data_IF_335225259291
#
_entry.id   IF_335225259291
#
_cell.length_a   1.000
_cell.length_b   1.000
_cell.length_c   1.000
_cell.angle_alpha   90.00
_cell.angle_beta   90.00
_cell.angle_gamma   90.00
#
_symmetry.space_group_name_H-M   'P 1'
#
loop_
_entity.id
_entity.type
_entity.pdbx_description
1 polymer ?
#
# COMPACT_ATOMS: atom_id res chain seq x y z
N UNK A 1 16.36 10.40 26.30
CA UNK A 1 15.91 10.62 25.12
C UNK A 1 14.91 9.41 24.65
N UNK A 2 13.53 10.21 24.00
CA UNK A 2 12.39 9.37 24.18
C UNK A 2 12.60 8.49 22.53
N UNK A 3 12.52 7.52 22.65
CA UNK A 3 12.24 6.84 21.31
C UNK A 3 11.70 7.57 20.06
N UNK A 4 11.81 8.36 19.18
CA UNK A 4 10.89 8.82 18.54
C UNK A 4 9.81 7.58 17.51
N UNK A 5 8.29 7.83 17.38
CA UNK A 5 7.58 7.03 16.73
C UNK A 5 7.99 6.56 15.68
N UNK A 6 8.21 5.35 15.84
CA UNK A 6 8.48 4.85 13.76
C UNK A 6 6.82 3.82 13.59
N UNK A 7 7.28 3.87 12.30
CA UNK A 7 6.48 2.75 11.29
C UNK A 7 7.15 1.75 11.07
N UNK A 8 6.34 -0.07 10.98
CA UNK A 8 7.20 -1.25 10.62
C UNK A 8 6.12 -1.41 9.36
N UNK A 9 6.61 -1.34 8.04
CA UNK A 9 5.98 -2.11 7.40
C UNK A 9 6.17 -3.19 6.83
N UNK A 10 5.57 -4.56 6.53
CA UNK A 10 5.33 -5.97 6.53
C UNK A 10 5.15 -6.50 5.31
N UNK A 11 5.30 -6.90 4.43
CA UNK A 11 4.87 -7.46 3.34
C UNK A 11 5.46 -6.90 1.98
N UNK A 12 4.92 -6.78 0.70
CA UNK A 12 6.00 -7.07 -0.56
C UNK A 12 6.77 -6.04 -0.82
N UNK A 13 7.91 -6.65 -1.91
CA UNK A 13 9.17 -5.61 -1.81
C UNK A 13 9.60 -6.22 -3.59
N UNK A 14 9.06 -5.65 -4.09
CA UNK A 14 9.47 -6.17 -5.78
C UNK A 14 10.14 -5.36 -6.52
N UNK A 15 10.14 -6.05 -7.96
CA UNK A 15 10.92 -5.35 -9.03
C UNK A 15 9.15 -5.25 -9.81
N UNK A 16 8.83 -4.02 -10.21
CA UNK A 16 8.39 -3.70 -11.50
C UNK A 16 8.72 -3.46 -12.67
N UNK A 17 8.70 -4.81 -13.60
CA UNK A 17 8.56 -4.73 -14.89
C UNK A 17 7.52 -3.78 -16.09
N UNK A 18 7.80 -3.14 -16.74
CA UNK A 18 6.35 -2.26 -17.27
C UNK A 18 6.92 -2.44 -18.95
N UNK A 19 6.41 -2.95 -19.96
CA UNK A 19 6.75 -3.28 -21.19
C UNK A 19 5.40 -2.62 -21.86
N UNK A 20 5.93 -1.58 -22.78
CA UNK A 20 4.98 -0.57 -23.21
C UNK A 20 5.10 -0.77 -24.48
N UNK A 21 4.31 -1.09 -25.37
CA UNK A 21 4.20 -1.13 -26.71
C UNK A 21 4.15 0.33 -27.44
N UNK A 22 4.94 0.47 -28.40
CA UNK A 22 5.13 1.54 -29.97
C UNK A 22 4.15 1.00 -30.49
N UNK A 23 3.50 -0.03 -31.07
CA UNK A 23 2.48 -0.01 -31.81
C UNK A 23 1.44 -1.58 -31.53
N UNK A 24 0.49 -1.65 -32.26
CA UNK A 24 -0.52 -2.72 -32.36
C UNK A 24 0.54 -3.47 -31.99
N UNK A 25 -0.02 -4.07 -31.01
CA UNK A 25 0.25 -5.49 -30.28
C UNK A 25 0.32 -6.98 -31.18
N UNK A 26 0.88 -7.52 -31.35
CA UNK A 26 1.01 -8.94 -32.48
C UNK A 26 0.72 -10.02 -31.33
N UNK A 27 -0.09 -10.49 -30.64
CA UNK A 27 0.26 -11.74 -30.13
C UNK A 27 0.91 -12.50 -30.44
N UNK A 28 1.64 -13.73 -30.07
CA UNK A 28 2.91 -14.56 -30.53
C UNK A 28 4.03 -14.44 -31.33
N UNK A 29 4.11 -12.79 -31.37
CA UNK A 29 5.20 -12.41 -31.82
C UNK A 29 5.59 -11.28 -31.08
N UNK A 30 7.44 -11.00 -31.64
CA UNK A 30 8.08 -9.84 -30.85
C UNK A 30 7.69 -8.55 -31.53
N UNK A 31 7.15 -7.63 -30.10
CA UNK A 31 6.89 -6.17 -29.91
C UNK A 31 8.07 -5.28 -29.91
N UNK A 32 7.70 -4.40 -30.80
CA UNK A 32 9.15 -3.41 -30.94
C UNK A 32 8.26 -2.70 -30.00
N UNK A 33 9.11 -1.85 -28.48
CA UNK A 33 8.44 -1.55 -27.33
C UNK A 33 9.54 -0.91 -26.67
N UNK A 34 9.24 -0.05 -25.48
CA UNK A 34 10.39 0.15 -23.97
C UNK A 34 9.99 -0.75 -22.94
N UNK A 35 11.09 -0.32 -22.74
CA UNK A 35 10.93 -1.42 -20.82
C UNK A 35 11.65 -0.79 -19.93
N UNK A 36 10.78 -0.35 -19.01
CA UNK A 36 11.06 0.65 -17.55
C UNK A 36 11.19 -0.61 -16.84
N UNK A 37 12.37 -0.33 -15.65
CA UNK A 37 12.19 -1.18 -14.21
C UNK A 37 11.77 0.29 -13.47
N UNK A 38 11.05 -0.50 -12.18
CA UNK A 38 11.26 0.53 -10.81
C UNK A 38 10.63 -0.43 -9.57
N UNK A 39 11.67 -0.05 -8.56
CA UNK A 39 11.11 -0.71 -7.40
C UNK A 39 9.88 -0.70 -7.20
N UNK A 40 8.97 -1.93 -6.24
CA UNK A 40 8.08 -2.13 -6.27
C UNK A 40 7.27 -2.88 -4.95
N UNK A 41 5.96 -3.33 -5.07
CA UNK A 41 5.41 -3.98 -4.00
C UNK A 41 4.99 -3.01 -2.74
N UNK A 42 3.46 -3.05 -2.41
CA UNK A 42 2.08 -2.54 -1.66
C UNK A 42 3.10 -1.89 -0.65
N UNK A 43 3.37 -3.07 0.03
CA UNK A 43 4.32 -1.98 1.53
C UNK A 43 5.14 -1.31 1.61
N UNK A 44 6.12 -1.65 0.12
CA UNK A 44 7.84 -0.94 -0.08
C UNK A 44 7.59 0.31 -0.51
N UNK A 45 5.99 0.15 -1.38
CA UNK A 45 5.69 1.99 -1.67
C UNK A 45 5.44 2.78 -0.89
N UNK A 46 4.29 2.13 -0.13
CA UNK A 46 4.24 3.29 1.30
C UNK A 46 4.91 3.68 1.92
N UNK A 47 5.93 2.78 2.21
CA UNK A 47 6.92 2.81 3.37
C UNK A 47 7.92 3.90 2.88
N UNK A 48 8.13 3.75 1.46
CA UNK A 48 8.93 5.09 0.71
C UNK A 48 8.15 6.36 0.65
N UNK A 49 7.18 6.65 0.45
CA UNK A 49 6.11 7.84 0.59
C UNK A 49 6.02 8.25 1.79
N UNK A 50 5.60 7.21 3.09
CA UNK A 50 6.27 7.43 4.37
C UNK A 50 7.45 7.89 5.16
N UNK A 51 8.68 7.86 3.83
CA UNK A 51 10.03 7.98 4.12
C UNK A 51 10.09 9.27 3.61
N UNK A 52 9.97 10.04 3.21
CA UNK A 52 9.63 10.91 2.05
C UNK A 52 8.66 12.29 2.78
N UNK A 53 7.90 11.55 3.81
CA UNK A 53 6.87 12.30 4.36
C UNK A 53 8.06 12.80 5.58
N UNK A 54 8.90 12.14 5.76
CA UNK A 54 9.74 11.98 7.07
C UNK A 54 9.65 11.53 7.95
N UNK A 55 8.66 10.45 8.35
CA UNK A 55 9.12 9.10 9.29
C UNK A 55 9.86 8.32 9.14
N UNK A 56 9.79 8.38 10.66
CA UNK A 56 11.07 6.40 10.85
C UNK A 56 9.82 5.57 9.94
N UNK A 57 10.81 4.77 9.40
CA UNK A 57 9.95 3.57 8.67
C UNK A 57 11.20 2.45 8.85
N UNK A 58 10.35 1.08 9.17
CA UNK A 58 11.47 -0.16 9.00
C UNK A 58 10.85 -0.96 7.69
N UNK A 59 11.61 -1.32 7.03
CA UNK A 59 10.82 -2.47 6.39
C UNK A 59 10.92 -4.07 6.58
N UNK A 60 10.32 -4.53 6.68
CA UNK A 60 10.02 -6.32 6.81
C UNK A 60 9.49 -7.14 5.48
N UNK A 61 10.21 -7.41 4.88
CA UNK A 61 9.96 -7.85 3.94
C UNK A 61 11.58 -9.13 3.20
N UNK A 62 11.25 -9.50 2.32
CA UNK A 62 12.26 -11.00 1.37
C UNK A 62 12.55 -10.10 -0.14
N UNK A 63 13.70 -10.50 -0.10
CA UNK A 63 14.11 -10.30 -1.39
C UNK A 63 15.38 -11.40 -1.67
N UNK A 64 15.80 -11.72 -3.23
CA UNK A 64 16.82 -12.37 -3.64
C UNK A 64 17.89 -12.25 -3.57
N UNK A 65 19.46 -13.04 -3.51
CA UNK A 65 20.68 -12.58 -3.29
C UNK A 65 20.82 -12.37 -4.98
N UNK A 66 19.80 -12.12 -5.83
CA UNK A 66 19.83 -11.64 -7.41
C UNK A 66 19.79 -10.08 -7.66
N UNK A 67 20.23 -9.88 -8.85
CA UNK A 67 20.24 -8.16 -9.52
C UNK A 67 19.31 -7.30 -9.00
N UNK A 68 18.13 -8.52 -8.87
CA UNK A 68 16.96 -7.73 -8.25
C UNK A 68 16.84 -7.28 -7.37
N UNK A 69 16.99 -8.25 -6.22
CA UNK A 69 16.77 -7.81 -4.84
C UNK A 69 18.17 -6.94 -4.08
N UNK A 70 19.12 -6.37 -5.11
CA UNK A 70 20.14 -5.46 -5.13
C UNK A 70 19.56 -4.23 -5.40
N UNK A 71 18.83 -4.43 -6.88
CA UNK A 71 18.20 -2.91 -7.06
C UNK A 71 17.27 -2.53 -6.16
N UNK A 72 16.57 -3.46 -5.41
CA UNK A 72 15.18 -3.12 -4.52
C UNK A 72 15.76 -2.52 -3.32
N UNK A 73 17.10 -3.35 -2.66
CA UNK A 73 17.73 -2.70 -1.30
C UNK A 73 18.10 -1.42 -1.56
N UNK A 74 18.50 -1.10 -3.03
CA UNK A 74 19.36 0.60 -3.18
C UNK A 74 18.53 1.60 -3.29
N UNK A 75 17.54 0.68 -3.56
CA UNK A 75 16.47 2.31 -4.11
C UNK A 75 15.56 2.04 -2.83
N UNK A 76 15.39 1.34 -1.43
CA UNK A 76 14.70 1.40 -0.21
C UNK A 76 15.74 2.47 0.31
N UNK A 77 16.97 2.49 0.16
CA UNK A 77 18.04 3.26 1.24
C UNK A 77 18.16 4.16 0.94
N UNK A 78 18.40 4.52 -0.30
CA UNK A 78 18.24 5.80 -1.44
C UNK A 78 16.51 6.97 -1.27
N UNK A 79 15.61 5.68 -0.86
CA UNK A 79 14.65 6.19 -0.55
C UNK A 79 14.35 6.84 1.21
N UNK A 80 15.29 6.24 1.90
CA UNK A 80 15.69 6.87 3.32
C UNK A 80 14.52 5.58 4.51
N UNK A 81 14.32 4.38 3.10
CA UNK A 81 13.76 2.86 4.35
C UNK A 81 14.52 2.53 5.13
N UNK A 82 14.36 2.35 6.11
CA UNK A 82 15.97 1.60 7.30
C UNK A 82 15.10 -0.36 6.17
N UNK A 83 16.20 -0.57 6.19
CA UNK A 83 15.89 -2.10 5.51
C UNK A 83 17.43 -3.13 6.32
N UNK A 84 17.63 -3.09 7.60
CA UNK A 84 18.44 -3.40 8.38
C UNK A 84 18.09 -4.74 8.74
N UNK A 85 16.19 -4.94 8.61
CA UNK A 85 15.66 -5.88 8.95
C UNK A 85 14.94 -6.80 7.81
N UNK A 86 15.21 -6.23 6.30
CA UNK A 86 14.72 -7.08 5.17
C UNK A 86 15.92 -8.58 5.28
N UNK A 87 15.19 -9.81 4.82
CA UNK A 87 15.56 -10.94 4.85
C UNK A 87 15.98 -11.00 3.02
N UNK A 88 17.11 -11.27 3.18
CA UNK A 88 18.01 -11.45 1.53
C UNK A 88 17.84 -13.60 1.63
N UNK A 89 17.27 -13.99 0.71
CA UNK A 89 16.97 -15.17 0.64
C UNK A 89 18.31 -15.91 -0.36
N UNK A 90 19.35 -16.33 0.44
CA UNK A 90 19.98 -17.50 -0.93
C UNK A 90 19.66 -18.25 -1.67
N UNK A 91 19.94 -18.16 -2.64
CA UNK A 91 19.49 -18.59 -3.83
C UNK A 91 18.14 -18.69 -4.77
N UNK A 92 17.57 -17.31 -4.21
CA UNK A 92 16.23 -17.66 -4.15
C UNK A 92 15.69 -15.81 -5.38
N UNK A 93 15.16 -16.29 -6.16
CA UNK A 93 14.78 -14.77 -7.17
C UNK A 93 14.08 -13.66 -6.46
N UNK A 94 14.05 -13.11 -6.34
CA UNK A 94 12.94 -11.57 -6.06
C UNK A 94 12.05 -11.69 -6.79
N UNK A 95 10.99 -11.13 -6.22
CA UNK A 95 9.75 -11.10 -6.54
C UNK A 95 9.71 -10.32 -7.90
N UNK A 96 8.87 -10.12 -8.61
CA UNK A 96 8.50 -9.12 -9.91
C UNK A 96 7.35 -9.53 -10.42
N UNK A 97 7.01 -8.20 -10.42
CA UNK A 97 5.34 -7.71 -11.24
C UNK A 97 5.67 -7.40 -12.78
N UNK A 98 5.29 -7.94 -13.31
CA UNK A 98 5.32 -7.79 -15.51
C UNK A 98 4.28 -7.44 -15.73
N UNK A 99 4.08 -6.18 -16.42
CA UNK A 99 2.88 -5.82 -17.16
C UNK A 99 3.32 -5.11 -18.46
N UNK A 100 2.11 -5.63 -19.42
CA UNK A 100 2.77 -4.97 -20.60
C UNK A 100 1.18 -4.57 -21.10
N UNK A 101 1.75 -3.23 -21.86
CA UNK A 101 0.77 -2.00 -22.04
C UNK A 101 0.82 -2.14 -23.55
N UNK A 102 -0.43 -1.65 -24.25
CA UNK A 102 -0.57 -1.33 -25.18
C UNK A 102 0.01 -0.30 -26.01
N UNK A 103 -0.55 0.28 -26.80
CA UNK A 103 -0.01 1.68 -27.59
C UNK A 103 -0.33 2.66 -27.07
N UNK A 104 -1.57 2.73 -26.44
CA UNK A 104 -2.79 3.67 -25.80
C UNK A 104 -2.03 3.93 -24.68
N UNK A 105 -1.33 2.70 -23.67
CA UNK A 105 -0.71 2.74 -22.63
C UNK A 105 -1.91 1.97 -21.08
N UNK A 106 -2.23 0.97 -22.25
CA UNK A 106 -3.72 0.28 -21.16
C UNK A 106 -2.99 -0.90 -21.30
N UNK A 107 -3.49 -1.60 -19.92
CA UNK A 107 -3.09 -2.90 -19.15
C UNK A 107 -3.18 -3.91 -20.13
N UNK A 108 -2.36 -4.51 -21.35
CA UNK A 108 -3.18 -5.74 -21.82
C UNK A 108 -3.23 -6.92 -20.86
N UNK A 109 -1.85 -7.09 -20.02
CA UNK A 109 -1.76 -8.28 -19.33
C UNK A 109 -1.18 -7.92 -18.07
N UNK A 110 -1.01 -8.63 -17.20
CA UNK A 110 0.17 -8.56 -15.61
C UNK A 110 0.79 -9.91 -15.55
N UNK A 111 1.70 -10.15 -14.82
CA UNK A 111 1.65 -11.51 -14.06
C UNK A 111 2.57 -10.78 -12.78
N UNK A 112 2.12 -11.69 -11.95
CA UNK A 112 2.97 -10.98 -10.47
C UNK A 112 3.18 -12.82 -9.64
N UNK A 113 5.18 -12.58 -9.79
CA UNK A 113 5.23 -13.76 -8.93
C UNK A 113 6.39 -12.99 -7.62
N UNK A 114 5.60 -13.29 -6.47
CA UNK A 114 5.48 -13.16 -5.45
C UNK A 114 5.99 -14.52 -4.45
N UNK A 115 6.12 -15.67 -4.98
CA UNK A 115 6.64 -16.60 -4.46
C UNK A 115 7.79 -16.84 -3.26
N UNK A 116 8.38 -15.70 -4.04
CA UNK A 116 9.59 -15.43 -2.50
C UNK A 116 9.14 -14.96 -0.83
N UNK A 117 8.41 -14.39 -1.15
CA UNK A 117 7.99 -13.83 0.42
C UNK A 117 6.77 -14.86 0.85
N UNK A 118 6.57 -15.75 0.45
CA UNK A 118 5.39 -17.11 0.98
C UNK A 118 6.76 -18.28 0.90
N UNK A 119 7.40 -18.35 0.57
CA UNK A 119 8.06 -19.71 0.45
C UNK A 119 9.50 -20.19 0.55
N UNK A 120 10.65 -18.53 0.75
CA UNK A 120 11.92 -18.44 1.43
C UNK A 120 12.20 -17.77 2.39
N UNK A 121 10.91 -16.97 2.89
CA UNK A 121 10.93 -15.92 4.18
C UNK A 121 10.91 -17.32 5.17
N UNK A 122 12.08 -17.55 6.12
CA UNK A 122 11.98 -18.39 7.39
C UNK A 122 10.65 -18.33 8.57
N UNK A 123 10.33 -19.48 9.26
CA UNK A 123 9.24 -19.37 9.35
C UNK A 123 9.20 -19.14 10.68
N UNK A 124 10.43 -18.30 11.27
CA UNK A 124 10.63 -17.94 12.71
C UNK A 124 11.55 -16.08 12.51
N UNK A 125 11.07 -15.66 11.54
CA UNK A 125 11.63 -14.38 11.07
C UNK A 125 10.73 -13.43 11.30
N UNK A 126 9.33 -13.47 11.46
CA UNK A 126 8.56 -12.82 12.17
C UNK A 126 8.55 -12.61 13.64
N UNK A 127 8.62 -13.80 14.14
CA UNK A 127 8.53 -14.46 15.56
C UNK A 127 10.36 -13.12 16.00
N UNK A 128 10.99 -13.56 15.04
CA UNK A 128 12.84 -13.17 15.80
C UNK A 128 12.45 -11.08 15.36
N UNK A 129 11.81 -10.39 14.79
CA UNK A 129 11.49 -9.53 14.72
C UNK A 129 10.53 -8.63 15.83
N UNK A 130 10.24 -9.55 17.21
CA UNK A 130 9.13 -9.18 17.58
C UNK A 130 9.03 -7.89 18.46
N UNK A 131 10.91 -7.58 19.10
CA UNK A 131 10.80 -6.64 19.80
C UNK A 131 10.96 -5.28 18.77
N UNK A 132 10.81 -4.96 17.41
CA UNK A 132 10.84 -3.83 16.68
C UNK A 132 9.27 -4.14 16.46
N UNK A 133 8.66 -5.33 16.02
CA UNK A 133 7.27 -4.77 15.48
C UNK A 133 6.36 -4.25 17.09
N UNK A 134 6.43 -5.11 18.33
CA UNK A 134 6.03 -4.44 19.20
C UNK A 134 6.55 -2.82 19.87
N UNK A 135 7.36 -2.45 19.65
CA UNK A 135 8.11 -1.25 19.30
C UNK A 135 7.56 0.22 18.69
N UNK A 136 6.91 -0.94 17.41
CA UNK A 136 6.30 0.46 16.62
C UNK A 136 4.90 0.87 17.19
N UNK A 137 4.72 2.37 16.50
CA UNK A 137 3.34 3.14 17.01
C UNK A 137 2.39 2.64 16.03
N UNK A 138 3.00 1.93 14.81
CA UNK A 138 2.17 1.71 13.70
C UNK A 138 3.02 0.29 12.88
N UNK A 139 1.85 -0.19 13.01
CA UNK A 139 2.48 -1.74 11.54
C UNK A 139 1.38 -1.59 10.47
N UNK A 140 2.10 -1.26 9.68
CA UNK A 140 0.95 -1.45 8.01
C UNK A 140 1.52 -3.00 7.46
N UNK A 141 0.85 -3.24 6.86
CA UNK A 141 0.92 -4.87 5.87
C UNK A 141 -0.07 -4.78 5.11
N UNK A 142 0.62 -5.76 3.89
CA UNK A 142 -0.24 -6.31 3.15
C UNK A 142 -0.10 -7.94 2.97
N UNK A 143 -1.06 -8.60 2.52
CA UNK A 143 -1.30 -10.01 2.36
C UNK A 143 -0.75 -10.88 1.20
N UNK A 144 0.53 -10.14 1.07
CA UNK A 144 1.62 -10.72 -0.35
C UNK A 144 2.42 -11.92 0.48
N UNK A 145 2.42 -11.85 1.64
CA UNK A 145 3.38 -12.76 2.68
C UNK A 145 2.62 -14.03 2.45
N UNK A 146 1.06 -14.07 2.99
CA UNK A 146 0.46 -15.00 2.75
C UNK A 146 -0.21 -15.14 4.22
N UNK A 147 -1.36 -16.45 4.02
CA UNK A 147 -2.09 -16.15 5.46
C UNK A 147 -1.88 -16.50 6.79
N UNK A 148 -0.56 -17.28 6.61
CA UNK A 148 0.30 -17.39 7.86
C UNK A 148 1.39 -16.46 8.19
N UNK A 149 1.85 -15.99 7.47
CA UNK A 149 2.90 -14.71 7.86
C UNK A 149 1.66 -13.72 8.39
N UNK A 150 0.73 -13.78 8.04
CA UNK A 150 -0.55 -12.73 8.47
C UNK A 150 -0.98 -12.67 10.15
N UNK A 151 -1.44 -14.05 9.80
CA UNK A 151 -1.37 -14.62 11.75
C UNK A 151 -0.77 -14.05 12.51
N UNK A 152 0.84 -14.75 11.84
CA UNK A 152 2.15 -14.78 12.78
C UNK A 152 2.12 -13.01 13.18
N UNK A 153 1.88 -12.05 12.40
CA UNK A 153 1.98 -10.87 12.53
C UNK A 153 0.87 -10.21 13.49
N UNK A 154 -0.02 -10.66 13.39
CA UNK A 154 -1.40 -10.27 14.20
C UNK A 154 -1.24 -10.68 15.38
N UNK A 155 -0.50 -12.02 16.01
CA UNK A 155 -0.03 -12.57 16.85
C UNK A 155 0.99 -11.63 17.95
N UNK A 156 1.59 -11.29 16.66
CA UNK A 156 2.87 -10.48 17.54
C UNK A 156 2.37 -8.64 18.12
N UNK A 157 1.77 -8.29 17.27
CA UNK A 157 0.83 -6.96 17.34
C UNK A 157 0.47 -6.83 18.68
N UNK A 158 0.69 -5.99 19.16
CA UNK A 158 -0.08 -5.55 20.70
C UNK A 158 -1.23 -4.83 21.04
N UNK A 159 -2.35 -4.71 21.72
CA UNK A 159 -3.64 -4.33 21.66
C UNK A 159 -3.77 -2.76 21.17
N UNK A 160 -2.84 -2.05 21.53
CA UNK A 160 -2.50 -0.83 21.82
C UNK A 160 -1.52 -0.11 20.20
N UNK A 161 -1.75 -0.90 19.56
CA UNK A 161 -1.14 -0.39 18.55
C UNK A 161 -2.00 -0.32 17.30
N UNK A 162 -1.78 0.37 16.01
CA UNK A 162 -2.39 0.61 15.27
C UNK A 162 -1.91 -0.19 14.44
N UNK A 163 -2.92 -1.60 13.79
CA UNK A 163 -2.47 -2.29 13.19
C UNK A 163 -2.96 -1.96 11.59
N UNK A 164 -2.76 -1.51 10.32
CA UNK A 164 -3.31 -1.46 9.06
C UNK A 164 -3.32 -2.49 8.24
N UNK A 165 -3.67 -2.45 7.47
CA UNK A 165 -3.93 -3.53 6.13
C UNK A 165 -4.40 -2.44 4.80
N UNK A 166 -3.54 -3.09 3.59
CA UNK A 166 -3.77 -2.74 2.32
C UNK A 166 -4.44 -3.89 2.18
N UNK A 167 -5.57 -4.33 1.33
CA UNK A 167 -6.05 -5.38 0.51
C UNK A 167 -5.26 -5.98 -0.54
N UNK A 168 -4.74 -5.11 -1.12
CA UNK A 168 -4.00 -5.01 -2.70
C UNK A 168 -4.80 -5.06 -3.64
N UNK A 169 -5.54 -6.46 -3.87
CA UNK A 169 -6.19 -6.56 -5.03
C UNK A 169 -7.54 -7.20 -4.17
N UNK A 170 -8.56 -7.48 -5.08
CA UNK A 170 -9.87 -8.81 -4.75
C UNK A 170 -9.48 -9.96 -4.28
N UNK A 171 -8.40 -10.90 -4.90
CA UNK A 171 -7.71 -11.67 -4.64
C UNK A 171 -6.86 -11.62 -3.21
N UNK A 172 -6.55 -11.09 -2.80
CA UNK A 172 -5.71 -11.08 -1.38
C UNK A 172 -6.89 -9.84 -0.62
N UNK A 173 -7.99 -9.91 -1.57
CA UNK A 173 -8.85 -9.32 -0.13
C UNK A 173 -10.02 -10.33 0.66
N UNK A 174 -9.87 -11.37 -0.43
CA UNK A 174 -10.13 -12.96 0.45
C UNK A 174 -9.32 -13.14 1.27
N UNK A 175 -8.47 -12.95 1.45
CA UNK A 175 -7.72 -14.02 2.34
C UNK A 175 -7.53 -12.83 4.31
N UNK A 176 -7.84 -11.44 3.44
CA UNK A 176 -7.92 -10.19 4.54
C UNK A 176 -9.19 -10.77 5.67
N UNK A 177 -10.58 -11.27 4.58
CA UNK A 177 -11.92 -11.08 4.79
C UNK A 177 -11.82 -11.77 6.08
N UNK A 178 -11.66 -13.15 6.72
CA UNK A 178 -11.72 -13.73 8.21
C UNK A 178 -10.69 -13.08 8.66
N UNK A 179 -10.05 -12.07 8.92
CA UNK A 179 -8.78 -11.51 9.90
C UNK A 179 -9.53 -10.13 9.96
N UNK A 180 -10.53 -9.38 9.26
CA UNK A 180 -10.39 -8.42 8.98
C UNK A 180 -10.64 -7.85 10.44
N UNK A 181 -11.59 -8.18 11.66
CA UNK A 181 -11.78 -7.86 12.64
C UNK A 181 -10.96 -7.68 13.71
N UNK A 182 -9.23 -8.62 13.35
CA UNK A 182 -8.22 -8.39 14.35
C UNK A 182 -7.24 -6.67 13.72
N UNK A 183 -8.08 -6.07 12.71
CA UNK A 183 -7.15 -4.99 12.24
C UNK A 183 -7.67 -3.65 13.07
N UNK A 184 -7.13 -2.54 13.26
CA UNK A 184 -7.34 -1.52 13.65
C UNK A 184 -8.02 -0.71 12.55
N UNK A 185 -6.95 -1.10 11.46
CA UNK A 185 -6.85 -0.02 10.59
C UNK A 185 -7.26 -0.48 9.08
N UNK A 186 -8.37 -0.59 8.18
CA UNK A 186 -8.29 -1.06 6.78
C UNK A 186 -8.76 0.22 5.63
N UNK A 187 -7.76 -0.21 4.43
CA UNK A 187 -7.87 0.77 3.28
C UNK A 187 -7.98 0.32 2.05
N UNK A 188 -9.41 -0.51 1.77
CA UNK A 188 -9.55 -0.87 0.83
C UNK A 188 -10.16 -0.13 -0.26
N UNK A 189 -10.33 -0.23 -1.53
CA UNK A 189 -10.97 0.13 -2.39
C UNK A 189 -12.43 -0.34 -2.73
N UNK A 190 -13.09 0.36 -3.66
CA UNK A 190 -15.02 -0.22 -3.77
C UNK A 190 -14.66 -1.66 -3.93
N UNK A 191 -13.72 -1.96 -4.87
CA UNK A 191 -13.72 -3.90 -5.28
C UNK A 191 -13.43 -4.61 -3.80
N UNK A 192 -12.60 -4.46 -3.60
CA UNK A 192 -12.26 -4.94 -2.41
C UNK A 192 -12.74 -4.94 -1.33
N UNK A 193 -13.56 -3.64 -0.84
CA UNK A 193 -14.48 -3.31 0.36
C UNK A 193 -15.77 -4.30 0.04
N UNK A 194 -16.08 -4.69 -1.20
CA UNK A 194 -17.69 -5.43 -1.15
C UNK A 194 -16.84 -6.96 -1.64
N UNK A 195 -15.64 -7.67 -1.57
CA UNK A 195 -15.07 -8.58 -1.04
C UNK A 195 -14.99 -8.62 0.29
N UNK A 196 -14.55 -7.77 0.93
CA UNK A 196 -14.17 -7.72 2.73
C UNK A 196 -15.16 -7.68 3.25
N UNK A 197 -16.81 -7.17 2.84
CA UNK A 197 -18.42 -6.51 3.44
C UNK A 197 -18.87 -8.04 2.79
N UNK A 198 -18.82 -8.68 1.89
CA UNK A 198 -19.66 -9.97 1.61
C UNK A 198 -20.58 -9.00 0.71
N UNK A 199 -20.71 -7.82 0.26
CA UNK A 199 -21.73 -7.26 -0.79
C UNK A 199 -21.70 -6.79 -1.65
N UNK A 200 -22.40 -6.12 -2.40
CA UNK A 200 -22.18 -5.31 -3.52
C UNK A 200 -22.42 -3.76 -3.54
N UNK A 201 -21.91 -2.94 -3.47
CA UNK A 201 -21.24 -1.33 -3.59
C UNK A 201 -21.89 -0.57 -4.65
N UNK A 202 -23.22 -0.28 -4.57
CA UNK A 202 -23.89 0.32 -6.14
C UNK A 202 -24.27 2.30 -5.15
N UNK A 203 -24.54 2.51 -4.25
CA UNK A 203 -24.58 3.90 -3.64
C UNK A 203 -23.60 3.71 -2.12
N UNK A 204 -23.52 5.53 -1.55
CA UNK A 204 -23.49 5.97 -0.57
C UNK A 204 -24.06 5.08 0.61
N UNK A 205 -25.27 4.67 0.74
CA UNK A 205 -26.00 3.86 1.47
C UNK A 205 -25.18 2.45 1.89
N UNK A 206 -25.04 1.85 0.73
CA UNK A 206 -24.18 0.64 0.71
C UNK A 206 -22.54 0.72 1.07
N UNK A 207 -21.68 1.64 0.96
CA UNK A 207 -20.55 1.95 1.58
C UNK A 207 -20.59 2.23 3.28
N UNK A 208 -21.76 3.15 3.60
CA UNK A 208 -21.85 2.67 4.89
C UNK A 208 -22.03 1.36 5.53
N UNK A 209 -23.17 0.60 4.90
CA UNK A 209 -23.74 -0.70 5.19
C UNK A 209 -22.14 -1.53 5.15
N UNK A 210 -21.27 -1.64 4.41
CA UNK A 210 -20.34 -2.47 3.90
C UNK A 210 -19.60 -2.04 5.02
N UNK A 211 -18.68 -0.92 5.34
CA UNK A 211 -18.22 -0.32 6.72
C UNK A 211 -18.78 -0.74 8.03
N UNK A 212 -20.18 -0.76 8.34
CA UNK A 212 -20.76 -0.90 9.46
C UNK A 212 -20.89 -2.63 9.17
N UNK A 213 -20.82 -3.48 8.40
CA UNK A 213 -20.25 -5.12 8.28
C UNK A 213 -18.68 -5.45 8.91
N UNK A 214 -17.90 -4.47 8.60
CA UNK A 214 -16.15 -4.65 9.02
C UNK A 214 -16.14 -3.60 10.52
N UNK A 215 -17.05 -3.25 11.02
CA UNK A 215 -16.91 -2.23 11.57
C UNK A 215 -17.36 -3.96 12.96
N UNK A 216 -18.34 -4.09 12.67
CA UNK A 216 -19.23 -5.06 13.90
C UNK A 216 -18.34 -6.78 13.62
N UNK A 217 -17.31 -6.69 12.68
CA UNK A 217 -16.33 -8.00 13.15
C UNK A 217 -15.02 -7.35 14.04
N UNK A 218 -14.65 -6.18 14.16
CA UNK A 218 -14.26 -5.42 15.52
C UNK A 218 -12.93 -4.55 14.75
N UNK A 219 -13.49 -4.43 12.85
CA UNK A 219 -12.07 -2.97 12.92
C UNK A 219 -12.96 -1.50 13.27
N UNK A 220 -11.64 -1.25 13.69
CA UNK A 220 -11.58 -0.23 14.31
C UNK A 220 -11.80 1.43 13.29
N UNK A 221 -11.46 1.39 12.51
CA UNK A 221 -11.15 2.35 11.23
C UNK A 221 -11.28 1.92 9.83
N UNK A 222 -11.86 2.31 8.80
CA UNK A 222 -12.12 2.07 7.57
C UNK A 222 -11.86 3.53 6.80
N UNK A 223 -10.84 2.76 6.11
CA UNK A 223 -10.74 4.41 4.22
C UNK A 223 -10.86 3.40 3.17
N UNK A 224 -11.82 4.25 2.73
CA UNK A 224 -12.26 3.81 1.19
C UNK A 224 -11.98 4.68 0.31
N UNK A 225 -10.81 4.01 -1.08
CA UNK A 225 -10.35 4.95 -2.06
C UNK A 225 -11.44 4.60 -3.01
N UNK A 226 -12.02 5.90 -3.54
CA UNK A 226 -13.08 5.64 -4.92
C UNK A 226 -12.57 6.36 -5.78
N UNK A 227 -11.11 6.38 -6.00
CA UNK A 227 -11.01 6.81 -7.18
C UNK A 227 -10.73 8.78 -7.53
N UNK A 228 -11.72 8.60 -8.52
CA UNK A 228 -12.50 10.02 -8.92
C UNK A 228 -13.12 10.75 -8.49
N UNK A 229 -13.93 9.68 -7.29
CA UNK A 229 -15.43 10.13 -6.86
C UNK A 229 -14.55 10.65 -5.11
N UNK A 230 -13.31 10.45 -4.85
CA UNK A 230 -12.64 10.79 -4.23
C UNK A 230 -12.48 10.22 -2.49
N UNK A 231 -12.97 9.65 -1.15
CA UNK A 231 -12.74 9.01 -0.47
C UNK A 231 -14.06 8.51 0.76
N UNK A 232 -14.21 8.28 1.28
CA UNK A 232 -14.98 7.64 2.61
C UNK A 232 -14.21 6.71 3.79
N UNK A 233 -14.60 7.65 4.84
CA UNK A 233 -14.42 7.43 5.90
C UNK A 233 -15.24 6.88 6.97
N UNK A 234 -15.11 5.47 8.08
CA UNK A 234 -15.86 5.51 9.17
C UNK A 234 -15.07 5.20 10.08
N UNK A 235 -15.88 4.97 11.36
CA UNK A 235 -14.64 4.23 12.23
C UNK A 235 -15.88 3.94 13.26
N UNK A 236 -15.28 2.95 14.52
CA UNK A 236 -16.27 2.85 15.81
C UNK A 236 -16.54 3.68 16.90
N UNK A 237 -16.63 4.94 16.74
CA UNK A 237 -16.90 6.17 17.42
C UNK A 237 -18.28 6.34 17.06
N UNK A 238 -18.49 6.04 15.73
CA UNK A 238 -20.06 6.38 14.76
C UNK A 238 -19.54 7.53 13.38
N UNK A 239 -18.16 7.80 13.45
CA UNK A 239 -18.06 9.36 12.42
C UNK A 239 -17.89 8.54 11.14
N UNK A 240 -18.93 8.79 10.07
CA UNK A 240 -18.58 9.04 8.72
C UNK A 240 -18.39 10.23 7.96
N UNK A 241 -17.37 10.07 7.24
CA UNK A 241 -17.07 11.27 6.05
C UNK A 241 -17.13 10.87 5.09
N UNK A 242 -17.24 11.63 4.02
CA UNK A 242 -17.09 11.89 2.88
C UNK A 242 -16.27 13.01 2.23
N UNK A 243 -14.82 12.57 1.32
CA UNK A 243 -14.39 13.85 0.93
C UNK A 243 -14.05 13.78 -0.40
N UNK A 244 -13.98 14.69 -1.27
CA UNK A 244 -14.21 14.68 -2.53
C UNK A 244 -13.02 16.18 -2.94
N UNK A 245 -11.81 16.14 -3.87
CA UNK A 245 -10.81 16.99 -4.16
C UNK A 245 -11.21 17.42 -5.57
N UNK A 246 -11.19 18.54 -6.10
CA UNK A 246 -11.28 18.84 -7.61
C UNK A 246 -10.38 18.17 -8.49
N UNK A 247 -10.56 17.50 -9.59
CA UNK A 247 -10.60 16.81 -10.42
C UNK A 247 -8.98 17.28 -10.78
N UNK A 248 -7.85 16.10 -10.75
CA UNK A 248 -6.74 16.42 -11.16
C UNK A 248 -6.77 15.64 -12.84
N UNK A 249 -5.76 16.74 -13.63
CA UNK A 249 -4.98 15.60 -14.75
C UNK A 249 -4.01 14.53 -14.82
N UNK A 250 -4.63 13.30 -14.75
CA UNK A 250 -4.36 12.04 -14.62
C UNK A 250 -2.93 11.68 -15.54
N UNK A 251 -2.00 11.86 -15.16
CA UNK A 251 -0.58 11.14 -16.15
C UNK A 251 -0.49 9.69 -15.60
N UNK A 252 -0.37 8.98 -14.64
CA UNK A 252 -0.25 7.46 -14.27
C UNK A 252 -0.97 7.67 -13.02
N UNK A 253 -2.09 6.04 -13.06
CA UNK A 253 -3.11 5.64 -12.21
C UNK A 253 -2.23 5.00 -11.24
N UNK A 254 -1.41 4.54 -11.65
CA UNK A 254 -0.24 3.31 -10.45
C UNK A 254 -0.11 3.78 -8.89
N UNK A 255 0.45 3.79 -7.86
CA UNK A 255 0.51 4.08 -6.79
C UNK A 255 0.14 5.24 -5.97
N UNK A 256 -1.54 5.48 -6.85
CA UNK A 256 -2.21 6.46 -5.95
C UNK A 256 -2.68 6.06 -4.67
N UNK A 257 -3.02 4.26 -4.86
CA UNK A 257 -3.67 4.04 -3.56
C UNK A 257 -2.48 4.04 -2.33
N UNK A 258 -1.37 3.56 -2.41
CA UNK A 258 0.07 3.19 -1.45
C UNK A 258 -0.20 4.94 -1.27
N UNK A 259 0.20 6.03 -2.07
CA UNK A 259 0.63 7.45 -1.74
C UNK A 259 -0.75 7.51 -0.47
N UNK A 260 -1.50 7.37 -1.10
CA UNK A 260 -2.77 7.39 -0.02
C UNK A 260 -3.00 6.43 1.28
N UNK A 261 -2.13 6.30 1.43
CA UNK A 261 -2.33 4.78 2.46
C UNK A 261 -0.85 5.17 3.34
N UNK A 262 0.07 5.65 2.77
CA UNK A 262 1.07 6.45 3.50
C UNK A 262 1.02 7.90 3.82
N UNK A 263 0.31 8.40 3.52
CA UNK A 263 -0.15 10.07 3.87
C UNK A 263 -0.94 9.75 4.83
N UNK A 264 -1.99 8.81 4.74
CA UNK A 264 -3.53 8.39 5.67
C UNK A 264 -2.37 8.24 6.87
N UNK A 265 -1.25 7.05 7.31
CA UNK A 265 -0.46 6.53 7.99
C UNK A 265 0.05 7.70 8.55
N UNK A 266 0.67 8.40 7.80
CA UNK A 266 1.84 9.55 8.17
C UNK A 266 0.74 10.38 9.37
N UNK A 267 -0.30 10.90 8.69
CA UNK A 267 -1.54 11.65 9.32
C UNK A 267 -1.94 10.96 10.94
N UNK A 268 -1.95 10.02 10.41
CA UNK A 268 -2.38 9.00 11.71
C UNK A 268 -1.34 9.12 13.29
N UNK A 269 0.22 8.95 12.58
CA UNK A 269 1.12 8.77 13.25
C UNK A 269 1.33 10.41 14.54
N UNK A 270 1.11 11.64 13.56
CA UNK A 270 1.04 12.52 13.85
C UNK A 270 -0.30 13.35 14.97
N UNK A 271 -1.14 12.20 14.86
CA UNK A 271 -2.56 12.43 15.72
C UNK A 271 -3.38 13.59 14.84
N UNK A 272 -3.36 13.26 13.78
CA UNK A 272 -4.40 14.51 13.45
C UNK A 272 -5.97 14.01 13.33
N UNK A 273 -6.68 14.14 13.20
CA UNK A 273 -7.96 14.14 13.37
C UNK A 273 -8.47 12.99 12.42
N UNK A 274 -9.83 13.02 11.76
CA UNK A 274 -10.27 11.85 10.78
C UNK A 274 -9.93 13.25 9.56
N UNK A 275 -10.36 14.28 9.88
CA UNK A 275 -10.81 15.06 8.40
C UNK A 275 -9.49 15.48 8.05
N UNK A 276 -8.41 15.56 8.60
CA UNK A 276 -7.11 16.00 8.22
C UNK A 276 -6.25 14.77 7.31
N UNK A 277 -6.45 13.72 8.12
CA UNK A 277 -6.19 12.26 7.40
C UNK A 277 -6.73 12.27 6.67
N UNK A 278 -7.78 12.30 6.14
CA UNK A 278 -8.65 12.28 4.67
C UNK A 278 -7.86 12.72 3.53
N UNK A 279 -7.80 14.51 4.35
CA UNK A 279 -7.03 15.02 3.33
C UNK A 279 -5.55 14.88 2.86
N UNK A 280 -4.85 14.31 3.74
CA UNK A 280 -3.27 14.38 3.73
C UNK A 280 -3.47 13.20 2.27
N UNK A 281 -4.39 11.99 2.89
CA UNK A 281 -4.37 10.80 1.87
C UNK A 281 -5.31 11.20 0.65
N UNK A 282 -5.97 12.03 0.11
CA UNK A 282 -6.58 12.81 -0.75
C UNK A 282 -5.55 13.18 -1.32
N UNK A 283 -4.44 14.09 -0.98
CA UNK A 283 -3.43 15.06 -1.42
C UNK A 283 -2.39 13.96 -2.21
N UNK A 284 -1.97 13.25 -1.45
CA UNK A 284 -1.07 12.41 -1.88
C UNK A 284 -1.70 11.45 -3.25
N UNK A 285 -2.89 10.83 -3.11
CA UNK A 285 -3.29 10.73 -4.22
C UNK A 285 -3.22 10.80 -5.58
N UNK A 286 -3.01 12.52 -5.20
CA UNK A 286 -2.99 13.79 -6.03
C UNK A 286 -1.74 13.66 -6.37
N UNK A 287 -1.04 13.80 -5.93
CA UNK A 287 0.49 13.97 -5.89
C UNK A 287 1.48 12.55 -6.74
N UNK A 288 0.30 11.68 -6.62
CA UNK A 288 1.19 10.34 -7.27
C UNK A 288 0.45 10.64 -8.89
N UNK A 289 -1.11 10.46 -9.00
CA UNK A 289 -1.97 10.43 -10.51
C UNK A 289 -1.19 11.60 -11.39
N UNK A 290 -0.38 12.59 -10.76
CA UNK A 290 -0.27 13.80 -11.63
C UNK A 290 1.12 13.87 -11.79
N UNK A 291 1.91 12.41 -11.32
CA UNK A 291 3.25 12.03 -11.73
C UNK A 291 3.79 11.13 -12.70
N UNK A 292 4.71 10.75 -13.62
CA UNK A 292 4.92 9.91 -14.68
C UNK A 292 5.09 8.56 -13.90
N UNK A 293 5.92 8.60 -12.56
CA UNK A 293 6.35 7.58 -12.09
C UNK A 293 5.58 7.22 -10.54
N UNK A 294 5.15 5.59 -10.28
CA UNK A 294 4.41 5.49 -9.72
C UNK A 294 4.83 6.20 -7.88
N UNK A 295 5.79 6.46 -7.47
CA UNK A 295 5.98 7.29 -6.54
C UNK A 295 6.59 8.20 -7.03
N UNK A 296 5.89 9.64 -6.71
CA UNK A 296 6.21 10.62 -6.72
C UNK A 296 7.98 11.23 -6.22
N UNK A 297 8.77 11.35 -6.70
CA UNK A 297 9.92 11.48 -5.84
C UNK A 297 10.31 13.00 -5.04
N UNK A 298 9.21 13.69 -5.18
CA UNK A 298 9.07 15.48 -4.37
C UNK A 298 7.78 14.79 -3.71
N UNK A 299 7.36 13.43 -3.12
CA UNK A 299 6.27 13.65 -2.09
C UNK A 299 6.66 14.22 -1.34
N UNK A 300 6.09 15.22 -0.29
CA UNK A 300 6.62 16.05 0.92
C UNK A 300 5.73 16.73 1.77
N UNK A 301 5.61 17.03 3.28
CA UNK A 301 4.23 17.80 3.57
C UNK A 301 3.89 19.13 3.04
N UNK A 302 5.25 19.49 2.45
CA UNK A 302 4.77 21.33 1.65
C UNK A 302 3.72 20.56 0.49
N UNK A 303 4.24 19.58 -0.03
CA UNK A 303 3.72 19.31 -0.95
C UNK A 303 1.93 19.25 -1.15
N UNK A 304 1.78 18.23 -0.33
CA UNK A 304 0.24 17.84 0.28
C UNK A 304 -0.36 19.10 0.54
N UNK A 305 0.39 20.05 1.04
CA UNK A 305 -0.09 21.41 1.50
C UNK A 305 -0.74 22.44 0.39
N UNK A 306 0.39 22.30 -0.56
CA UNK A 306 0.23 22.96 -1.66
C UNK A 306 -0.91 22.71 -2.45
N UNK A 307 -1.29 21.21 -2.39
CA UNK A 307 -2.44 20.69 -3.24
C UNK A 307 -3.69 20.57 -3.18
N UNK A 308 -3.10 20.27 -1.06
CA UNK A 308 -4.68 20.65 -0.49
C UNK A 308 -5.42 22.38 -1.08
N UNK A 309 -4.53 23.34 -1.08
CA UNK A 309 -5.08 24.79 -1.01
C UNK A 309 -5.00 24.73 -2.54
N UNK A 310 -4.73 24.28 -3.61
CA UNK A 310 -5.47 24.16 -4.96
C UNK A 310 -6.30 23.42 -5.25
N UNK A 311 -6.86 22.16 -4.90
CA UNK A 311 -7.29 21.40 -5.33
C UNK A 311 -8.85 21.18 -4.23
N UNK A 312 -8.38 21.84 -3.23
CA UNK A 312 -10.23 21.58 -2.21
C UNK A 312 -11.42 22.77 -2.72
N UNK A 313 -12.24 21.75 -2.59
CA UNK A 313 -13.70 22.23 -3.04
C UNK A 313 -14.07 23.12 -2.62
#
# INVERSE_FOLDING_TARGET
MGNQPYIVGVGAANLDLNGASCATIHLRDSNPGHISLSAGGVTRNVCENLARLGADVKLLSCVGDDVFGSYIRRSCVEAGIDISHLHEAKGAHSSIYLSILDADGDMLVGMSDMRIVQQDLPADYLPSQKQLIQGAKVVTCDPCMGETALLQLLDLCQPSQIVCVDPVSCAYARVVAPLIGRFHTAKPNRMELEILAGMEIRSDADLQRAGEVLLNKGLKRLFVSLGAEGCFYMDDTGAVLRRKLRPAKMVNASGAGDSFAAAMLYATLQGYDAEKTLDYGMAAGIAAVTHERTINPNMSVPLLESILQTYRL
#
